data_IF_804209210107
#
_entry.id   IF_804209210107
#
_cell.length_a   1.000
_cell.length_b   1.000
_cell.length_c   1.000
_cell.angle_alpha   90.00
_cell.angle_beta   90.00
_cell.angle_gamma   90.00
#
_symmetry.space_group_name_H-M   'P 1'
#
loop_
_entity.id
_entity.type
_entity.pdbx_description
1 polymer ?
#
# COMPACT_ATOMS: atom_id res chain seq x y z
N UNK A 1 -1.36 14.31 17.95
CA UNK A 1 -0.47 15.34 17.31
C UNK A 1 0.61 13.89 16.74
N UNK A 2 1.27 14.10 15.99
CA UNK A 2 2.47 13.32 15.77
C UNK A 2 3.37 13.39 16.12
N UNK A 3 4.71 12.71 16.63
CA UNK A 3 5.69 13.05 17.03
C UNK A 3 6.42 13.94 16.77
N UNK A 4 6.45 15.10 15.77
CA UNK A 4 6.75 16.14 15.50
C UNK A 4 5.80 17.34 16.34
N UNK A 5 5.21 17.13 17.01
CA UNK A 5 3.59 18.30 17.07
C UNK A 5 3.11 19.22 16.23
N UNK A 6 3.05 18.20 14.89
CA UNK A 6 1.76 18.57 14.63
C UNK A 6 0.27 18.04 14.83
N UNK A 7 -0.77 18.29 14.19
CA UNK A 7 -2.21 18.13 14.04
C UNK A 7 -2.33 16.77 13.78
N UNK A 8 -2.31 15.42 14.60
CA UNK A 8 -3.14 14.81 13.78
C UNK A 8 -4.51 14.60 13.10
N UNK A 9 -4.86 14.91 12.10
CA UNK A 9 -6.14 15.82 11.18
C UNK A 9 -5.74 15.61 9.91
N UNK A 10 -5.73 14.66 9.11
CA UNK A 10 -6.29 15.16 7.71
C UNK A 10 -4.99 15.75 6.67
N UNK A 11 -3.95 14.93 6.46
CA UNK A 11 -3.95 15.12 4.56
C UNK A 11 -4.86 14.61 3.75
N UNK A 12 -4.66 15.87 2.92
CA UNK A 12 -6.10 15.41 2.11
C UNK A 12 -6.55 13.79 1.28
N UNK A 13 -5.44 12.75 1.39
CA UNK A 13 -5.41 11.50 1.21
C UNK A 13 -5.44 11.00 2.02
N UNK A 14 -6.01 10.98 3.13
CA UNK A 14 -6.72 10.58 3.83
C UNK A 14 -8.13 10.24 4.40
N UNK A 15 -8.73 9.48 4.35
CA UNK A 15 -10.14 8.89 4.77
C UNK A 15 -10.48 9.35 6.10
N UNK A 16 -11.64 9.82 6.22
CA UNK A 16 -12.28 10.31 8.06
C UNK A 16 -11.79 8.78 8.65
N UNK A 17 -11.25 9.05 10.15
CA UNK A 17 -11.30 7.61 10.57
C UNK A 17 -11.95 6.50 10.77
N UNK A 18 -13.78 6.80 10.51
CA UNK A 18 -14.36 6.19 10.61
C UNK A 18 -14.29 5.11 9.71
N UNK A 19 -13.81 5.74 8.60
CA UNK A 19 -13.77 4.93 7.22
C UNK A 19 -12.13 4.33 6.57
N UNK A 20 -11.71 4.20 7.80
CA UNK A 20 -10.25 3.46 7.39
C UNK A 20 -10.56 2.28 6.73
N UNK A 21 -11.55 1.88 7.36
CA UNK A 21 -11.83 -0.34 6.82
C UNK A 21 -11.84 -0.31 5.23
N UNK A 22 -12.66 0.92 4.55
CA UNK A 22 -12.99 0.89 3.39
C UNK A 22 -11.44 1.87 2.66
N UNK A 23 -10.26 1.63 2.97
CA UNK A 23 -9.24 1.48 2.48
C UNK A 23 -8.53 -0.05 1.59
N UNK A 24 -8.58 -0.94 2.49
CA UNK A 24 -9.24 -2.12 2.14
C UNK A 24 -10.01 -2.35 0.53
N UNK A 25 -9.86 -3.14 -0.41
CA UNK A 25 -10.30 -3.42 -1.01
C UNK A 25 -11.66 -4.59 -0.96
N UNK A 26 -12.41 -5.17 -1.46
CA UNK A 26 -13.13 -6.19 -1.10
C UNK A 26 -12.67 -7.59 -0.94
N UNK A 27 -11.67 -7.83 -1.73
CA UNK A 27 -10.54 -8.99 -1.46
C UNK A 27 -9.83 -8.59 -0.32
N UNK A 28 -9.28 -7.71 0.13
CA UNK A 28 -8.45 -7.31 1.13
C UNK A 28 -8.74 -6.94 2.78
N UNK A 29 -10.61 -7.04 2.25
CA UNK A 29 -10.99 -7.20 3.61
C UNK A 29 -10.56 -8.35 4.65
N UNK A 30 -9.95 -9.79 4.45
CA UNK A 30 -9.65 -11.06 4.50
C UNK A 30 -8.53 -11.16 5.36
N UNK A 31 -7.76 -9.85 5.41
CA UNK A 31 -6.80 -9.39 5.70
C UNK A 31 -6.60 -9.12 7.04
N UNK A 32 -7.11 -8.80 7.80
CA UNK A 32 -8.03 -8.13 8.93
C UNK A 32 -7.94 -9.29 10.04
N UNK A 33 -8.69 -10.59 9.69
CA UNK A 33 -8.42 -11.62 10.17
C UNK A 33 -7.15 -12.74 9.93
N UNK A 34 -6.61 -12.36 8.88
CA UNK A 34 -5.38 -13.05 8.99
C UNK A 34 -4.01 -11.92 9.38
N UNK A 35 -4.20 -11.22 9.39
CA UNK A 35 -3.19 -10.08 10.08
C UNK A 35 -3.11 -10.31 12.20
N UNK A 36 -5.32 -9.86 12.69
CA UNK A 36 -4.72 -10.84 14.14
C UNK A 36 -4.38 -12.01 14.16
N UNK A 37 -4.49 -13.27 13.57
CA UNK A 37 -4.43 -14.68 13.66
C UNK A 37 -2.36 -14.27 13.21
N UNK A 38 -2.08 -13.73 12.45
CA UNK A 38 -0.20 -13.76 12.39
C UNK A 38 0.13 -12.70 13.77
N UNK A 39 -0.50 -12.13 14.43
CA UNK A 39 -0.35 -10.78 15.28
C UNK A 39 0.36 -9.72 14.60
N UNK A 40 0.01 -8.93 13.24
CA UNK A 40 0.28 -8.28 12.56
C UNK A 40 -0.37 -7.02 13.04
N UNK A 41 0.41 -5.79 13.43
CA UNK A 41 -0.02 -4.49 13.77
C UNK A 41 0.08 -4.05 12.35
N UNK A 42 -1.58 -3.27 12.02
CA UNK A 42 -1.65 -2.44 11.36
C UNK A 42 -1.23 -0.73 11.15
N UNK A 43 -0.34 -0.32 10.35
CA UNK A 43 0.82 0.77 10.23
C UNK A 43 -0.65 2.01 10.64
N UNK A 44 -0.39 2.76 11.56
CA UNK A 44 -1.59 3.73 12.12
C UNK A 44 -2.93 3.18 11.71
N UNK A 45 -3.49 1.96 12.49
CA UNK A 45 -4.66 1.16 12.13
C UNK A 45 -5.10 1.88 13.25
N UNK A 46 -6.93 1.85 12.83
CA UNK A 46 -7.82 2.49 13.44
C UNK A 46 -8.73 1.09 13.78
N UNK A 47 -8.90 1.20 15.29
CA UNK A 47 -10.02 0.29 15.93
C UNK A 47 -9.43 -0.73 15.29
N UNK A 48 -8.31 -1.49 15.34
CA UNK A 48 -7.65 -2.86 14.97
C UNK A 48 -7.82 -3.20 13.46
N UNK A 49 -8.56 -2.07 12.52
CA UNK A 49 -7.84 -2.51 11.00
C UNK A 49 -7.05 -1.49 10.40
N UNK A 50 -7.20 -1.35 9.23
CA UNK A 50 -6.34 -0.67 8.49
C UNK A 50 -6.18 0.70 8.34
N UNK A 51 -4.89 1.68 8.32
CA UNK A 51 -5.07 2.93 8.76
C UNK A 51 -5.85 3.77 7.31
N UNK A 52 -6.19 4.52 7.32
CA UNK A 52 -6.67 5.62 6.70
C UNK A 52 -6.28 6.76 5.57
N UNK A 53 -5.35 6.36 5.85
CA UNK A 53 -4.04 7.05 4.77
C UNK A 53 -4.07 5.95 3.19
N UNK A 54 -4.60 6.80 2.20
CA UNK A 54 -4.63 5.98 1.09
C UNK A 54 -3.32 6.03 -0.20
N UNK A 55 -2.02 6.64 1.03
CA UNK A 55 -0.88 6.33 0.34
C UNK A 55 0.09 5.17 1.18
N UNK A 56 -1.05 4.47 2.36
CA UNK A 56 -0.18 3.27 2.27
C UNK A 56 0.21 2.49 1.97
N UNK A 57 1.47 2.36 2.12
CA UNK A 57 2.27 1.12 1.55
C UNK A 57 1.66 -0.34 2.21
N UNK A 58 1.73 -0.69 3.28
CA UNK A 58 0.58 -2.09 3.55
C UNK A 58 -0.22 -2.15 3.27
N UNK A 59 -1.32 -0.75 2.89
CA UNK A 59 -2.49 -0.92 2.22
C UNK A 59 -2.63 -1.43 1.27
N UNK A 60 -2.01 -0.84 0.43
CA UNK A 60 -1.65 -1.30 -1.49
C UNK A 60 -1.70 -2.45 -1.41
N UNK A 61 -0.24 -3.10 -0.76
CA UNK A 61 0.10 -4.06 -0.60
C UNK A 61 -0.22 -5.30 -0.37
N UNK A 62 -1.35 -5.34 1.27
CA UNK A 62 -1.89 -5.77 1.05
C UNK A 62 -3.18 -5.79 0.16
N UNK A 63 -3.89 -4.99 -0.70
CA UNK A 63 -5.21 -5.07 -1.75
C UNK A 63 -4.61 -5.74 -2.97
N UNK A 64 -2.93 -5.66 -2.94
CA UNK A 64 -2.66 -6.31 -3.94
C UNK A 64 -2.35 -7.80 -3.93
N UNK A 65 -1.74 -8.37 -2.65
CA UNK A 65 -1.57 -9.63 -3.16
C UNK A 65 -2.18 -10.47 -1.81
N UNK A 66 -3.15 -10.30 -1.78
CA UNK A 66 -4.00 -10.79 -0.39
C UNK A 66 -4.72 -12.03 -1.65
N UNK A 67 -5.41 -11.90 -2.88
CA UNK A 67 -6.15 -12.71 -3.39
C UNK A 67 -4.83 -13.57 -3.57
N UNK A 68 -3.58 -13.74 -3.21
CA UNK A 68 -2.30 -14.58 -3.98
C UNK A 68 -2.27 -15.80 -3.00
N UNK A 69 -2.35 -14.81 -1.53
CA UNK A 69 -2.68 -15.73 -0.03
C UNK A 69 -3.45 -17.15 -0.24
N UNK A 70 -4.35 -17.55 -0.80
CA UNK A 70 -4.69 -18.82 -1.54
C UNK A 70 -4.64 -19.03 -2.74
N UNK A 71 -3.70 -17.99 -4.04
CA UNK A 71 -3.95 -18.28 -5.12
C UNK A 71 -2.93 -18.53 -6.04
N UNK A 72 -2.24 -19.62 -6.17
CA UNK A 72 -1.34 -19.82 -6.72
C UNK A 72 -0.47 -19.53 -7.61
N UNK A 73 -1.98 -19.83 -8.95
CA UNK A 73 -1.76 -19.25 -10.20
C UNK A 73 -1.67 -18.06 -10.87
N UNK A 74 -2.04 -17.07 -9.56
CA UNK A 74 -1.74 -15.44 -9.31
C UNK A 74 -0.66 -15.07 -9.35
N UNK A 75 0.10 -15.66 -8.52
CA UNK A 75 1.23 -15.85 -8.18
C UNK A 75 2.06 -16.03 -9.37
N UNK A 76 2.11 -17.12 -9.74
CA UNK A 76 2.43 -17.07 -11.24
C UNK A 76 2.67 -16.03 -12.76
N UNK A 77 1.13 -15.37 -12.84
CA UNK A 77 0.79 -14.33 -13.48
C UNK A 77 1.25 -13.05 -12.78
N UNK A 78 1.63 -12.62 -11.57
CA UNK A 78 2.08 -11.77 -11.01
C UNK A 78 3.61 -11.59 -11.26
N UNK A 79 4.64 -12.99 -10.83
CA UNK A 79 5.66 -12.79 -10.92
C UNK A 79 6.71 -13.50 -12.04
N UNK A 80 6.02 -14.57 -12.97
CA UNK A 80 6.09 -15.59 -13.69
C UNK A 80 7.29 -14.89 -14.48
N UNK A 81 6.91 -13.40 -14.94
CA UNK A 81 7.68 -12.88 -16.03
C UNK A 81 9.22 -12.30 -15.36
N UNK A 82 9.36 -12.44 -14.16
CA UNK A 82 10.54 -11.96 -13.83
C UNK A 82 11.55 -13.51 -12.65
N UNK A 83 10.86 -14.03 -12.68
CA UNK A 83 11.02 -15.42 -11.96
C UNK A 83 10.48 -16.51 -12.37
N UNK A 84 11.89 -17.60 -12.62
CA UNK A 84 11.57 -19.09 -12.93
C UNK A 84 10.90 -19.82 -12.31
N UNK A 85 9.23 -20.15 -12.42
CA UNK A 85 8.19 -20.24 -11.51
C UNK A 85 7.42 -21.24 -12.11
N UNK A 86 7.93 -22.53 -12.04
CA UNK A 86 7.67 -23.98 -12.23
C UNK A 86 5.99 -24.78 -11.30
N UNK A 87 6.27 -24.53 -10.11
CA UNK A 87 5.14 -24.53 -9.17
C UNK A 87 5.46 -23.68 -8.15
N UNK A 88 3.96 -22.84 -7.39
CA UNK A 88 4.18 -22.47 -6.44
C UNK A 88 4.08 -23.52 -4.99
N UNK A 89 5.06 -23.10 -3.78
CA UNK A 89 4.93 -24.29 -3.33
C UNK A 89 3.79 -23.45 -1.32
N UNK A 90 3.23 -24.07 -0.37
CA UNK A 90 2.68 -23.52 0.40
C UNK A 90 4.06 -23.03 1.21
N UNK A 91 3.96 -21.78 1.69
CA UNK A 91 4.72 -21.19 2.47
C UNK A 91 4.80 -21.66 4.11
N UNK A 92 3.64 -21.57 4.63
CA UNK A 92 2.29 -21.41 5.68
C UNK A 92 1.59 -23.03 5.43
N UNK A 93 1.28 -23.21 6.45
CA UNK A 93 -0.04 -24.56 6.42
C UNK A 93 -1.78 -23.64 5.69
N UNK A 94 -2.11 -24.27 4.11
CA UNK A 94 -3.14 -23.82 3.67
C UNK A 94 -2.74 -22.35 3.07
N UNK A 95 -1.74 -21.71 2.92
CA UNK A 95 -1.25 -20.67 2.38
C UNK A 95 0.25 -20.68 1.56
N UNK A 96 0.14 -20.23 0.36
CA UNK A 96 1.09 -19.66 -0.61
C UNK A 96 2.10 -18.57 -0.84
N UNK A 97 0.97 -17.31 -0.14
CA UNK A 97 1.80 -16.53 -0.17
C UNK A 97 1.65 -15.82 1.57
N UNK A 98 2.44 -15.68 2.51
CA UNK A 98 2.20 -14.79 3.88
C UNK A 98 2.85 -13.30 3.69
N UNK A 99 2.44 -12.69 4.82
CA UNK A 99 2.71 -11.18 5.25
C UNK A 99 3.54 -10.86 5.66
N UNK A 100 4.44 -9.90 6.22
CA UNK A 100 5.50 -9.64 7.35
C UNK A 100 6.45 -10.57 7.57
N UNK A 101 6.49 -11.17 6.58
CA UNK A 101 7.45 -12.34 6.74
C UNK A 101 8.99 -11.97 7.99
N UNK A 102 9.26 -12.59 8.72
CA UNK A 102 10.38 -12.08 9.44
C UNK A 102 11.33 -13.51 9.13
N UNK A 103 11.26 -14.77 9.34
CA UNK A 103 12.01 -15.82 8.80
C UNK A 103 11.83 -16.84 10.34
N UNK A 104 12.21 -17.49 10.29
CA UNK A 104 12.08 -18.75 11.46
C UNK A 104 13.10 -18.66 12.75
N UNK A 105 14.21 -17.90 12.45
CA UNK A 105 15.41 -17.54 13.58
C UNK A 105 15.34 -15.87 13.38
N UNK A 106 15.21 -15.54 14.88
CA UNK A 106 16.29 -14.20 15.26
C UNK A 106 17.61 -14.32 14.90
N UNK A 107 17.98 -14.21 13.96
CA UNK A 107 19.59 -14.08 13.39
C UNK A 107 20.21 -12.68 13.67
N UNK A 108 19.63 -11.75 14.00
CA UNK A 108 20.21 -9.93 14.39
C UNK A 108 19.17 -9.96 16.39
N UNK A 109 19.44 -10.79 16.91
CA UNK A 109 18.71 -10.49 17.95
C UNK A 109 17.81 -9.44 18.49
N UNK A 110 16.99 -9.32 17.54
CA UNK A 110 15.99 -8.32 17.47
C UNK A 110 14.56 -8.47 18.62
N UNK A 111 14.35 -9.29 18.95
CA UNK A 111 13.16 -9.83 19.63
C UNK A 111 13.72 -9.86 21.27
N UNK A 112 15.44 -9.82 21.17
CA UNK A 112 15.85 -9.44 22.72
C UNK A 112 15.88 -10.46 24.10
N UNK A 113 15.24 -12.07 23.69
CA UNK A 113 14.91 -13.08 24.59
C UNK A 113 13.41 -13.14 23.97
N UNK A 114 12.85 -12.14 23.72
CA UNK A 114 11.12 -12.44 23.63
C UNK A 114 10.61 -12.92 21.50
N UNK A 115 10.33 -13.75 21.72
CA UNK A 115 9.53 -13.89 20.41
C UNK A 115 9.19 -12.68 19.48
N UNK A 116 9.59 -12.54 18.12
CA UNK A 116 9.42 -11.24 17.20
C UNK A 116 8.13 -11.55 16.90
N UNK A 117 7.51 -10.54 16.64
CA UNK A 117 6.12 -9.89 15.97
C UNK A 117 6.28 -9.42 14.99
N UNK A 118 5.44 -9.75 13.88
CA UNK A 118 5.76 -9.46 11.99
C UNK A 118 5.40 -8.10 12.18
N UNK A 119 5.95 -7.36 11.61
CA UNK A 119 5.59 -5.89 11.04
C UNK A 119 6.01 -5.10 12.23
N UNK A 120 6.91 -5.60 13.67
CA UNK A 120 7.10 -4.65 14.28
C UNK A 120 8.33 -4.77 15.22
N UNK A 121 8.92 -3.65 14.96
CA UNK A 121 10.19 -3.08 16.01
C UNK A 121 11.63 -4.67 15.17
N UNK A 122 11.38 -4.97 14.49
CA UNK A 122 12.18 -6.28 13.38
C UNK A 122 11.84 -6.42 12.30
N UNK A 123 13.12 -7.06 11.85
CA UNK A 123 13.43 -6.75 10.46
C UNK A 123 11.95 -8.31 9.58
N UNK A 124 11.31 -7.53 8.79
CA UNK A 124 10.13 -8.05 8.20
C UNK A 124 10.36 -7.35 6.68
N UNK A 125 9.66 -8.58 5.81
CA UNK A 125 9.16 -7.62 4.30
C UNK A 125 8.08 -8.07 4.29
N UNK A 126 7.01 -7.34 3.95
CA UNK A 126 6.08 -7.10 3.61
C UNK A 126 5.40 -8.52 2.91
N UNK A 127 5.74 -9.43 2.25
CA UNK A 127 4.96 -10.31 2.23
C UNK A 127 6.47 -11.29 1.83
N UNK A 128 6.13 -12.85 1.65
CA UNK A 128 6.78 -13.62 0.92
C UNK A 128 6.19 -15.23 0.51
N UNK A 129 6.63 -15.96 -0.58
CA UNK A 129 5.89 -17.02 -0.96
C UNK A 129 7.30 -17.92 -1.23
N UNK A 130 7.03 -19.15 -1.73
CA UNK A 130 7.99 -20.37 -1.46
C UNK A 130 7.40 -21.02 -3.45
N UNK A 131 8.51 -21.28 -4.02
CA UNK A 131 8.36 -21.99 -5.51
C UNK A 131 9.44 -22.79 -5.99
N UNK A 132 9.14 -23.56 -6.56
CA UNK A 132 9.93 -24.15 -7.58
C UNK A 132 10.09 -23.86 -8.99
N UNK A 133 11.72 -23.66 -9.12
CA UNK A 133 12.16 -23.40 -10.87
C UNK A 133 11.63 -24.69 -11.28
N UNK A 134 11.62 -24.08 -12.83
CA UNK A 134 12.17 -25.05 -14.49
C UNK A 134 13.09 -26.27 -13.85
N UNK A 135 13.64 -25.60 -13.22
CA UNK A 135 15.26 -26.69 -12.94
C UNK A 135 15.38 -27.35 -11.41
N UNK A 136 14.10 -27.37 -10.85
CA UNK A 136 13.62 -28.46 -9.70
C UNK A 136 14.52 -27.43 -7.90
N UNK A 137 14.85 -26.30 -8.51
CA UNK A 137 15.48 -25.68 -7.43
C UNK A 137 14.14 -25.01 -6.74
N UNK A 138 14.65 -25.20 -5.07
CA UNK A 138 13.29 -23.97 -4.54
C UNK A 138 14.22 -23.03 -4.04
N UNK A 139 13.15 -21.98 -4.36
CA UNK A 139 13.73 -20.52 -4.00
C UNK A 139 12.55 -19.85 -2.88
N UNK A 140 12.96 -18.83 -2.30
CA UNK A 140 12.22 -18.10 -1.62
C UNK A 140 12.13 -16.64 -1.72
N UNK A 141 10.98 -16.18 -2.56
CA UNK A 141 11.04 -14.83 -2.56
C UNK A 141 10.33 -14.04 -1.16
N UNK A 142 10.96 -12.90 -1.39
CA UNK A 142 11.23 -11.79 -0.15
C UNK A 142 10.70 -10.48 -0.97
N UNK A 143 9.09 -10.23 -0.47
CA UNK A 143 8.68 -9.25 -1.36
C UNK A 143 8.81 -8.12 -0.37
N UNK A 144 9.06 -6.91 -0.47
CA UNK A 144 9.45 -5.49 0.01
C UNK A 144 8.46 -4.86 -0.33
N UNK A 145 7.52 -3.77 -0.62
CA UNK A 145 6.47 -3.06 -1.69
C UNK A 145 7.07 -1.50 -0.77
N UNK A 146 7.31 -0.63 -1.92
CA UNK A 146 7.29 0.69 -1.66
C UNK A 146 6.45 1.36 -3.36
N UNK A 147 5.59 2.18 -2.14
CA UNK A 147 4.28 2.87 -3.02
C UNK A 147 4.92 4.21 -2.92
N UNK A 148 4.68 5.32 -2.18
CA UNK A 148 4.55 6.65 -2.22
C UNK A 148 6.13 6.84 -1.22
N UNK A 149 6.80 6.44 -0.98
CA UNK A 149 7.75 6.66 0.19
C UNK A 149 8.90 7.76 -0.49
N UNK A 150 9.41 8.52 0.73
CA UNK A 150 10.60 9.26 0.06
C UNK A 150 10.98 9.71 1.49
N UNK A 151 12.66 9.68 1.46
CA UNK A 151 13.48 10.27 2.64
C UNK A 151 14.45 11.12 2.09
N UNK A 152 14.20 12.09 1.92
CA UNK A 152 15.01 12.84 1.34
C UNK A 152 15.75 14.30 2.30
N UNK A 153 15.59 13.67 3.61
CA UNK A 153 16.32 14.34 5.01
C UNK A 153 17.16 13.08 5.55
N UNK A 154 18.55 13.85 6.02
CA UNK A 154 19.47 12.93 6.55
C UNK A 154 18.70 12.58 7.97
N UNK A 155 18.81 11.44 8.42
CA UNK A 155 18.57 11.06 9.65
C UNK A 155 19.45 11.67 10.65
N UNK A 156 18.83 12.49 11.75
CA UNK A 156 19.92 13.03 12.89
C UNK A 156 20.32 11.56 13.61
N UNK A 157 21.42 11.66 14.12
CA UNK A 157 21.84 10.94 14.60
C UNK A 157 21.31 10.07 15.66
N UNK A 158 21.40 9.26 16.51
CA UNK A 158 21.65 8.83 17.95
C UNK A 158 22.36 7.50 18.08
N UNK A 159 23.57 8.21 19.37
CA UNK A 159 24.47 7.22 19.74
C UNK A 159 23.83 5.60 20.07
N UNK A 160 22.83 6.07 20.92
CA UNK A 160 21.99 4.56 21.91
C UNK A 160 21.74 3.82 20.83
N UNK A 161 20.82 4.20 19.89
CA UNK A 161 19.68 3.46 18.60
C UNK A 161 21.30 2.93 17.90
N UNK A 162 22.16 4.10 17.06
CA UNK A 162 23.35 3.46 16.83
C UNK A 162 24.05 2.57 16.96
N UNK A 163 24.14 2.53 18.20
CA UNK A 163 25.10 1.77 18.91
C UNK A 163 23.81 0.42 19.12
N UNK A 164 22.98 0.06 19.13
CA UNK A 164 22.09 -1.28 19.11
C UNK A 164 22.10 -1.80 17.67
N UNK A 165 21.96 -1.27 16.60
CA UNK A 165 21.84 -1.35 15.33
C UNK A 165 23.23 -2.05 15.16
N UNK A 166 24.20 -1.32 15.13
CA UNK A 166 25.25 -1.89 15.13
C UNK A 166 26.09 -3.09 15.66
N UNK A 167 25.61 -3.07 16.67
CA UNK A 167 25.46 -4.57 18.02
C UNK A 167 24.47 -5.51 16.94
N UNK A 168 23.64 -4.66 16.08
CA UNK A 168 22.50 -6.43 15.30
C UNK A 168 23.25 -6.48 13.94
N UNK A 169 23.75 -5.75 13.27
CA UNK A 169 23.94 -5.94 11.86
C UNK A 169 25.82 -6.16 11.57
N UNK A 170 26.30 -5.19 12.36
CA UNK A 170 27.82 -5.43 11.93
C UNK A 170 28.07 -6.47 11.88
N UNK A 171 28.27 -7.46 12.45
CA UNK A 171 29.15 -8.65 12.04
C UNK A 171 28.31 -9.24 10.95
N UNK A 172 27.43 -9.28 10.59
CA UNK A 172 26.16 -9.70 8.75
C UNK A 172 27.39 -8.75 8.06
N UNK A 173 27.31 -7.44 8.67
CA UNK A 173 27.44 -6.53 7.66
C UNK A 173 28.94 -6.70 6.69
N UNK A 174 29.88 -6.50 7.99
CA UNK A 174 31.04 -6.78 8.13
C UNK A 174 32.22 -8.08 7.85
N UNK A 175 31.02 -8.79 7.46
CA UNK A 175 31.85 -10.32 7.13
C UNK A 175 32.01 -10.33 5.96
N UNK A 176 33.52 -11.28 5.20
CA UNK A 176 33.58 -11.45 4.27
C UNK A 176 32.72 -11.85 3.15
N UNK A 177 31.55 -13.06 3.60
CA UNK A 177 30.28 -14.03 3.23
C UNK A 177 29.57 -12.65 2.67
N UNK A 178 29.23 -11.50 3.55
CA UNK A 178 28.55 -10.31 3.46
C UNK A 178 27.67 -10.34 2.07
N UNK A 179 26.48 -9.71 1.75
CA UNK A 179 25.71 -10.10 0.65
C UNK A 179 26.23 -8.53 -0.03
N UNK A 180 26.77 -7.42 0.82
CA UNK A 180 26.85 -6.27 0.49
C UNK A 180 28.55 -5.73 0.27
N UNK A 181 29.03 -5.08 -0.44
CA UNK A 181 30.46 -4.59 -0.75
C UNK A 181 30.33 -3.11 0.52
N UNK A 182 31.10 -3.44 1.90
CA UNK A 182 31.11 -3.04 3.29
C UNK A 182 32.00 -1.89 2.43
N UNK A 183 33.32 -2.29 1.84
CA UNK A 183 34.02 -0.91 1.89
C UNK A 183 33.70 0.31 0.36
N UNK A 184 32.57 0.06 -0.05
CA UNK A 184 32.19 0.93 -0.96
C UNK A 184 31.48 2.12 0.23
N UNK A 185 30.43 1.74 1.19
CA UNK A 185 30.03 2.69 2.40
C UNK A 185 29.96 1.90 3.62
N UNK A 186 30.59 2.29 4.59
CA UNK A 186 30.36 2.29 5.97
C UNK A 186 28.85 2.12 6.72
N UNK A 187 28.71 1.16 7.28
CA UNK A 187 27.32 0.70 8.28
C UNK A 187 26.80 2.28 9.05
N UNK A 188 27.75 2.89 8.98
CA UNK A 188 27.16 4.53 9.78
C UNK A 188 26.22 4.86 8.25
N UNK A 189 26.52 4.99 7.44
CA UNK A 189 26.20 5.92 6.59
C UNK A 189 24.91 4.99 5.70
N UNK A 190 25.03 3.14 5.90
CA UNK A 190 23.55 2.77 6.25
C UNK A 190 22.61 2.90 6.71
N UNK A 191 22.98 3.56 7.66
CA UNK A 191 21.51 3.58 8.61
C UNK A 191 21.02 4.95 8.43
N UNK A 192 20.81 5.33 7.21
CA UNK A 192 19.60 6.38 7.09
C UNK A 192 18.76 5.71 5.61
N UNK A 193 17.83 6.03 5.64
CA UNK A 193 16.56 5.28 4.50
C UNK A 193 16.83 5.99 2.78
N UNK A 194 16.54 5.12 2.10
CA UNK A 194 16.04 3.70 2.47
C UNK A 194 17.50 2.49 2.37
N UNK A 195 18.59 3.00 2.28
CA UNK A 195 19.49 2.04 2.82
C UNK A 195 19.50 1.08 3.78
N UNK A 196 18.81 1.54 4.97
CA UNK A 196 18.82 1.22 6.19
C UNK A 196 17.67 -0.27 6.19
N UNK A 197 16.80 0.26 5.54
CA UNK A 197 15.73 -0.77 5.29
C UNK A 197 16.44 -2.19 4.20
N UNK A 198 16.70 -1.92 3.28
CA UNK A 198 17.46 -2.23 2.44
C UNK A 198 18.78 -3.01 2.78
N UNK A 199 19.28 -2.58 3.60
CA UNK A 199 20.32 -3.43 4.24
C UNK A 199 19.72 -5.13 5.11
N UNK A 200 18.76 -4.11 5.84
CA UNK A 200 18.62 -5.81 7.12
C UNK A 200 17.92 -6.52 6.61
N UNK A 201 17.26 -6.32 4.85
CA UNK A 201 16.02 -6.75 4.36
C UNK A 201 17.25 -8.01 3.78
N UNK A 202 18.30 -7.62 3.14
CA UNK A 202 18.87 -7.90 2.21
C UNK A 202 20.05 -9.21 2.79
N UNK A 203 20.44 -8.53 4.11
CA UNK A 203 21.04 -9.57 5.46
C UNK A 203 20.04 -10.56 5.50
N UNK A 204 18.85 -10.47 5.84
CA UNK A 204 18.12 -11.45 6.08
C UNK A 204 17.98 -12.87 5.04
N UNK A 205 18.13 -11.85 4.09
CA UNK A 205 17.79 -12.68 2.45
C UNK A 205 19.14 -13.50 2.48
N UNK A 206 20.43 -13.22 2.88
CA UNK A 206 21.30 -14.07 3.12
C UNK A 206 21.06 -14.88 4.12
N UNK A 207 21.00 -14.54 5.05
CA UNK A 207 21.01 -15.41 6.31
C UNK A 207 19.97 -16.40 6.20
N UNK A 208 18.51 -16.45 5.14
CA UNK A 208 18.00 -17.67 5.39
C UNK A 208 18.34 -18.24 4.11
N UNK A 209 19.18 -17.77 3.00
CA UNK A 209 19.57 -18.69 2.17
C UNK A 209 20.77 -19.44 2.61
N UNK A 210 21.89 -18.85 3.36
CA UNK A 210 22.50 -19.97 4.14
C UNK A 210 22.06 -20.81 5.26
N UNK A 211 21.04 -20.96 5.71
CA UNK A 211 20.21 -21.94 6.27
C UNK A 211 19.65 -22.92 5.93
N UNK A 212 19.09 -22.48 4.70
CA UNK A 212 17.95 -23.26 4.08
C UNK A 212 16.78 -22.97 4.44
N UNK A 213 16.62 -22.13 5.48
CA UNK A 213 15.46 -21.75 5.37
C UNK A 213 14.06 -21.74 4.51
N UNK A 214 12.98 -22.39 4.96
CA UNK A 214 11.84 -23.09 4.49
C UNK A 214 12.72 -24.30 3.15
N UNK A 215 13.50 -24.92 3.21
CA UNK A 215 14.21 -25.36 2.21
C UNK A 215 14.30 -24.63 0.97
N UNK A 216 14.35 -23.67 1.42
CA UNK A 216 15.10 -22.76 0.26
C UNK A 216 16.69 -22.83 -0.66
N UNK A 217 17.14 -22.94 -1.93
CA UNK A 217 18.12 -22.86 -2.02
C UNK A 217 19.06 -21.84 -2.50
N UNK A 218 17.89 -20.69 -2.79
CA UNK A 218 18.24 -19.43 -3.00
C UNK A 218 17.05 -18.82 -2.67
N UNK A 219 17.29 -17.48 -1.88
CA UNK A 219 16.53 -16.49 -1.52
C UNK A 219 16.40 -15.23 -2.36
N UNK A 220 15.40 -14.37 -2.77
CA UNK A 220 15.15 -13.20 -3.54
C UNK A 220 14.56 -12.02 -2.88
N UNK A 221 15.19 -10.97 -2.95
CA UNK A 221 14.53 -10.25 -2.69
C UNK A 221 13.81 -9.18 -3.85
N UNK A 222 12.95 -9.18 -3.85
CA UNK A 222 11.32 -8.74 -4.48
C UNK A 222 11.27 -7.43 -3.97
N UNK A 223 11.74 -6.02 -4.72
CA UNK A 223 11.53 -4.55 -4.28
C UNK A 223 10.48 -4.07 -5.37
N UNK A 224 9.31 -4.41 -4.80
CA UNK A 224 8.05 -3.32 -5.94
C UNK A 224 8.10 -1.79 -5.23
N UNK A 225 8.05 -1.06 -6.83
CA UNK A 225 8.23 -0.07 -6.80
C UNK A 225 7.52 0.85 -7.93
N UNK A 226 6.47 1.65 -7.77
CA UNK A 226 6.66 2.54 -8.93
C UNK A 226 7.53 3.26 -9.70
N UNK A 227 7.96 3.08 -10.92
CA UNK A 227 9.12 3.62 -11.66
C UNK A 227 9.10 5.17 -11.74
N UNK A 228 7.53 5.70 -11.02
CA UNK A 228 6.81 7.41 -11.19
C UNK A 228 7.59 7.88 -10.08
N UNK A 229 7.59 6.86 -8.74
CA UNK A 229 8.34 7.47 -7.65
C UNK A 229 9.58 7.73 -7.40
N UNK A 230 10.09 8.74 -8.27
CA UNK A 230 11.11 9.68 -8.51
C UNK A 230 11.77 10.30 -6.84
N UNK A 231 10.56 10.80 -6.04
CA UNK A 231 11.08 11.08 -4.80
C UNK A 231 11.95 9.88 -3.84
N UNK A 232 11.05 8.43 -3.78
CA UNK A 232 11.89 7.53 -3.95
C UNK A 232 14.07 7.30 -4.43
N UNK A 233 13.81 7.07 -5.48
CA UNK A 233 15.01 7.62 -5.78
C UNK A 233 16.27 8.47 -5.67
N UNK A 234 15.36 9.85 -5.68
CA UNK A 234 16.51 10.80 -4.90
C UNK A 234 16.69 10.81 -3.42
N UNK A 235 16.07 10.06 -2.76
CA UNK A 235 16.93 9.46 -1.40
C UNK A 235 17.80 9.59 -1.16
N UNK A 236 18.67 10.60 -2.08
CA UNK A 236 20.23 10.09 -1.44
C UNK A 236 20.75 11.42 -0.70
N UNK A 237 20.78 11.00 0.50
CA UNK A 237 20.64 11.94 1.61
C UNK A 237 21.92 12.65 1.80
N UNK A 238 22.60 11.40 1.41
CA UNK A 238 24.82 12.02 1.70
C UNK A 238 25.45 12.24 0.19
N UNK A 239 26.70 12.87 0.56
CA UNK A 239 27.35 12.95 -0.84
C UNK A 239 28.00 11.36 -0.90
N UNK A 240 28.33 10.62 0.07
CA UNK A 240 28.50 9.35 0.13
C UNK A 240 27.79 8.80 -0.71
N UNK A 241 26.24 8.71 -0.67
CA UNK A 241 25.47 8.03 -1.46
C UNK A 241 25.26 8.32 -2.99
N UNK A 242 25.78 9.71 -3.31
CA UNK A 242 25.70 10.70 -4.31
C UNK A 242 27.01 10.12 -5.14
N UNK A 243 27.79 9.63 -4.05
CA UNK A 243 29.39 9.54 -4.51
C UNK A 243 29.48 8.25 -5.61
N UNK A 244 28.46 6.68 -5.50
CA UNK A 244 28.30 5.76 -5.59
C UNK A 244 27.09 5.72 -7.06
N UNK A 245 26.38 6.63 -6.67
CA UNK A 245 25.10 6.52 -8.19
C UNK A 245 24.51 7.89 -7.96
N UNK A 246 23.38 8.15 -8.83
CA UNK A 246 22.90 9.30 -9.14
C UNK A 246 21.21 8.91 -8.69
N UNK A 247 20.65 7.67 -8.45
CA UNK A 247 19.63 7.07 -7.76
C UNK A 247 19.52 5.91 -6.89
N UNK A 248 18.72 5.91 -5.76
CA UNK A 248 18.57 5.06 -4.57
C UNK A 248 19.07 3.49 -5.62
N UNK A 249 18.39 2.86 -6.78
CA UNK A 249 18.58 1.67 -7.08
C UNK A 249 20.03 1.77 -7.84
N UNK A 250 20.64 2.86 -8.50
CA UNK A 250 21.96 2.53 -8.90
C UNK A 250 22.80 2.70 -8.14
N UNK A 251 22.70 3.04 -7.09
CA UNK A 251 23.63 2.80 -5.55
C UNK A 251 23.86 1.43 -4.99
N UNK A 252 22.60 0.87 -4.86
CA UNK A 252 21.87 -0.08 -4.18
C UNK A 252 22.47 -1.59 -5.10
N UNK A 253 21.87 -1.12 -6.43
CA UNK A 253 22.92 -2.24 -7.52
C UNK A 253 24.84 -2.39 -7.16
N UNK A 254 25.11 -1.02 -7.14
CA UNK A 254 26.76 -1.04 -6.79
C UNK A 254 27.20 -1.78 -5.77
N UNK A 255 26.09 -1.76 -4.93
CA UNK A 255 26.58 -2.11 -3.36
C UNK A 255 26.77 -3.93 -3.01
N UNK A 256 25.39 -4.26 -3.95
CA UNK A 256 25.47 -5.93 -3.62
C UNK A 256 26.73 -6.28 -4.37
N UNK A 257 26.88 -7.51 -3.89
CA UNK A 257 28.14 -8.49 -4.52
C UNK A 257 27.32 -9.50 -5.54
N UNK A 258 25.67 -9.77 -5.12
CA UNK A 258 25.58 -10.74 -6.23
C UNK A 258 24.10 -9.85 -6.52
N UNK A 259 23.51 -9.27 -7.46
CA UNK A 259 22.44 -8.26 -7.88
C UNK A 259 21.58 -9.24 -8.39
N UNK A 260 21.53 -10.41 -8.81
CA UNK A 260 20.52 -11.53 -8.99
C UNK A 260 19.99 -11.98 -7.76
N UNK A 261 19.98 -11.78 -6.63
CA UNK A 261 19.58 -11.83 -5.66
C UNK A 261 18.42 -10.84 -5.37
N UNK A 262 18.49 -9.42 -5.91
CA UNK A 262 17.47 -8.29 -5.77
C UNK A 262 17.01 -8.44 -7.06
N UNK A 263 15.62 -7.96 -7.07
CA UNK A 263 14.78 -7.74 -8.42
C UNK A 263 13.72 -6.98 -8.26
N UNK A 264 14.24 -6.04 -8.97
CA UNK A 264 13.05 -4.76 -9.62
C UNK A 264 11.49 -5.15 -9.65
N UNK A 265 9.97 -4.87 -9.27
CA UNK A 265 8.74 -5.52 -9.81
C UNK A 265 8.42 -4.28 -9.65
N UNK A 266 7.62 -3.90 -10.66
CA UNK A 266 6.76 -2.50 -11.51
C UNK A 266 5.61 -2.93 -10.88
N UNK A 267 5.04 -2.34 -10.14
CA UNK A 267 3.37 -2.31 -9.60
C UNK A 267 2.25 -2.39 -10.68
N UNK A 268 2.79 -2.16 -11.88
CA UNK A 268 1.96 -2.10 -13.34
C UNK A 268 1.73 -3.56 -13.65
N UNK A 269 2.16 -4.52 -12.84
CA UNK A 269 2.13 -5.80 -12.98
C UNK A 269 0.75 -6.31 -12.20
N UNK A 270 0.26 -6.03 -11.20
CA UNK A 270 -0.93 -5.93 -10.14
C UNK A 270 -2.05 -5.39 -11.02
N UNK A 271 -1.70 -4.65 -11.81
CA UNK A 271 -2.90 -3.76 -12.88
C UNK A 271 -3.55 -4.70 -13.90
N UNK A 272 -3.52 -5.67 -13.53
CA UNK A 272 -4.19 -6.77 -14.12
C UNK A 272 -5.36 -7.95 -13.42
N UNK A 273 -6.72 -7.73 -13.73
CA UNK A 273 -7.64 -8.34 -13.01
C UNK A 273 -7.48 -9.85 -12.91
N UNK A 274 -6.87 -10.27 -13.75
CA UNK A 274 -6.49 -11.81 -13.31
C UNK A 274 -4.86 -12.23 -12.90
N UNK A 275 -4.28 -10.86 -12.17
CA UNK A 275 -3.91 -10.90 -11.21
C UNK A 275 -4.09 -10.54 -9.72
N UNK A 276 -4.98 -9.43 -10.00
CA UNK A 276 -5.86 -8.91 -8.94
C UNK A 276 -7.11 -9.09 -8.72
N UNK A 277 -8.36 -7.96 -9.04
CA UNK A 277 -9.42 -8.02 -9.36
C UNK A 277 -9.54 -6.71 -10.26
N UNK A 278 -10.95 -6.30 -10.40
CA UNK A 278 -11.61 -5.16 -11.76
C UNK A 278 -11.16 -4.00 -10.46
N UNK A 279 -11.79 -3.95 -9.11
CA UNK A 279 -11.74 -3.02 -8.15
C UNK A 279 -10.09 -2.88 -7.97
N UNK A 280 -9.28 -3.77 -7.95
CA UNK A 280 -7.69 -3.09 -7.61
C UNK A 280 -7.26 -2.17 -9.06
N UNK A 281 -7.22 -2.65 -10.10
CA UNK A 281 -7.33 -2.36 -11.26
C UNK A 281 -7.97 -0.79 -11.50
N UNK A 282 -9.48 -0.86 -10.96
CA UNK A 282 -9.86 0.42 -11.20
C UNK A 282 -9.28 1.67 -9.93
N UNK A 283 -8.18 1.17 -8.90
CA UNK A 283 -8.15 2.03 -7.91
C UNK A 283 -6.54 2.76 -7.93
N UNK A 284 -5.53 1.91 -8.69
CA UNK A 284 -4.53 1.80 -8.51
C UNK A 284 -3.57 2.00 -9.92
N UNK A 285 -4.28 1.62 -11.42
CA UNK A 285 -3.94 1.80 -12.79
C UNK A 285 -3.68 3.13 -12.92
N UNK A 286 -2.75 3.44 -13.56
CA UNK A 286 -2.27 5.13 -14.20
C UNK A 286 -3.57 5.56 -15.22
N UNK A 287 -3.74 4.37 -15.82
CA UNK A 287 -5.09 5.11 -16.90
C UNK A 287 -6.79 4.52 -16.54
N UNK A 288 -6.97 4.05 -15.10
CA UNK A 288 -7.76 3.51 -14.67
C UNK A 288 -9.14 2.63 -15.82
N UNK A 289 -9.98 2.27 -15.75
CA UNK A 289 -11.00 1.55 -16.65
C UNK A 289 -11.49 2.31 -18.00
N UNK A 290 -10.67 4.03 -17.85
CA UNK A 290 -10.83 5.18 -18.67
C UNK A 290 -12.30 5.19 -18.77
N UNK A 291 -13.17 4.57 -17.93
CA UNK A 291 -14.52 5.07 -18.03
C UNK A 291 -14.58 6.28 -16.35
N UNK A 292 -14.63 7.04 -16.92
CA UNK A 292 -15.02 8.11 -16.24
C UNK A 292 -16.64 8.19 -15.45
N UNK A 293 -16.92 8.39 -14.13
CA UNK A 293 -18.17 8.69 -14.27
C UNK A 293 -18.42 10.00 -14.44
N UNK A 294 -19.26 10.15 -15.11
CA UNK A 294 -19.68 11.45 -14.82
C UNK A 294 -20.81 12.13 -14.18
N UNK A 295 -21.25 11.06 -12.73
CA UNK A 295 -21.69 11.86 -11.54
C UNK A 295 -21.75 10.32 -10.81
N UNK A 296 -22.07 10.62 -9.34
CA UNK A 296 -22.42 9.84 -8.76
C UNK A 296 -24.05 9.54 -8.52
N UNK A 297 -25.00 8.87 -8.55
CA UNK A 297 -26.17 8.63 -8.16
C UNK A 297 -26.57 8.01 -6.61
N UNK A 298 -26.83 8.92 -5.92
CA UNK A 298 -26.72 8.65 -4.39
C UNK A 298 -29.01 8.93 -4.03
N UNK A 299 -29.04 7.43 -3.10
CA UNK A 299 -30.66 7.55 -2.75
C UNK A 299 -30.27 7.25 -1.07
N UNK A 300 -31.37 8.04 -0.69
CA UNK A 300 -31.19 8.65 0.55
C UNK A 300 -32.84 8.25 1.68
N UNK A 301 -32.27 7.74 2.50
CA UNK A 301 -33.30 6.72 3.54
C UNK A 301 -33.16 7.76 4.89
N UNK A 302 -33.69 8.64 5.72
CA UNK A 302 -33.81 8.99 6.84
C UNK A 302 -32.52 9.60 7.03
N UNK A 303 -32.19 9.97 6.17
CA UNK A 303 -30.61 11.44 5.35
C UNK A 303 -29.34 10.49 5.26
N UNK A 304 -29.28 9.12 5.26
CA UNK A 304 -27.96 8.38 5.04
C UNK A 304 -28.38 7.61 3.54
N UNK A 305 -27.23 7.69 3.11
CA UNK A 305 -26.92 6.88 1.78
C UNK A 305 -27.90 5.32 1.94
N UNK A 306 -28.59 5.35 1.27
CA UNK A 306 -29.18 3.77 1.34
C UNK A 306 -29.27 2.88 -0.43
N UNK A 307 -28.48 3.62 -0.87
CA UNK A 307 -27.85 3.50 -2.35
C UNK A 307 -27.06 4.26 -2.75
N UNK A 308 -26.40 3.54 -4.01
CA UNK A 308 -25.66 4.62 -4.65
C UNK A 308 -25.32 4.40 -5.72
N UNK A 309 -24.79 4.86 -7.14
CA UNK A 309 -24.35 4.38 -8.33
C UNK A 309 -23.53 5.05 -9.19
N UNK A 310 -22.62 4.58 -9.56
CA UNK A 310 -21.51 5.38 -10.74
C UNK A 310 -22.34 5.24 -11.57
N UNK A 311 -22.88 6.15 -12.58
CA UNK A 311 -22.88 7.12 -13.86
C UNK A 311 -21.99 6.96 -15.09
N UNK A 312 -22.05 6.30 -15.86
CA UNK A 312 -21.32 6.77 -16.76
C UNK A 312 -22.00 7.10 -18.19
N UNK A 313 -21.10 7.59 -19.14
CA UNK A 313 -21.72 7.62 -20.60
C UNK A 313 -22.65 6.12 -21.54
N UNK A 314 -22.51 5.20 -20.86
CA UNK A 314 -22.60 4.17 -21.39
C UNK A 314 -23.74 3.12 -20.31
N UNK A 315 -23.99 3.46 -19.46
CA UNK A 315 -24.05 2.84 -18.26
C UNK A 315 -24.57 3.43 -16.88
N UNK A 316 -24.63 2.49 -15.83
CA UNK A 316 -24.10 2.92 -14.33
C UNK A 316 -23.22 1.36 -13.51
N UNK A 317 -22.86 1.34 -12.77
CA UNK A 317 -22.76 0.89 -11.82
C UNK A 317 -22.93 0.69 -10.37
N UNK A 318 -23.58 0.40 -9.96
CA UNK A 318 -23.92 -0.11 -8.38
C UNK A 318 -22.56 -0.09 -7.30
N UNK A 319 -22.66 1.18 -6.82
CA UNK A 319 -21.40 1.17 -5.61
C UNK A 319 -22.21 0.28 -4.40
N UNK A 320 -23.25 0.49 -4.09
CA UNK A 320 -23.68 0.01 -3.07
C UNK A 320 -25.61 0.18 -3.09
N UNK A 321 -26.63 -1.40 -2.89
CA UNK A 321 -28.02 -0.70 -3.10
C UNK A 321 -28.18 -1.59 -1.77
N UNK A 322 -29.02 -1.46 -0.35
CA UNK A 322 -29.78 -1.84 0.06
C UNK A 322 -30.35 -2.88 -0.10
N UNK A 323 -30.29 -3.80 0.77
CA UNK A 323 -31.92 -5.17 -0.07
C UNK A 323 -33.11 -4.95 -0.38
N UNK A 324 -33.20 -3.34 -1.02
CA UNK A 324 -34.45 -2.86 -1.51
C UNK A 324 -34.99 -3.58 -2.99
N UNK A 325 -36.05 -4.37 -2.96
CA UNK A 325 -36.25 -5.24 -4.35
C UNK A 325 -36.65 -4.93 -5.71
N UNK A 326 -36.21 -3.51 -5.74
CA UNK A 326 -36.47 -3.04 -6.97
C UNK A 326 -35.17 -2.05 -7.20
N UNK A 327 -34.15 -3.04 -7.88
CA UNK A 327 -32.80 -2.29 -8.76
C UNK A 327 -32.63 -2.08 -9.78
N UNK A 328 -33.13 -0.80 -10.77
CA UNK A 328 -32.99 -0.31 -11.65
C UNK A 328 -31.41 -1.18 -12.47
N UNK A 329 -31.84 -1.49 -13.97
CA UNK A 329 -31.14 -2.31 -14.69
C UNK A 329 -30.64 -1.63 -15.56
N UNK A 330 -30.94 -0.62 -16.01
CA UNK A 330 -30.55 0.56 -16.60
C UNK A 330 -31.02 2.17 -16.86
N UNK A 331 -30.17 3.21 -17.23
CA UNK A 331 -30.02 4.31 -16.99
C UNK A 331 -31.71 5.01 -16.95
N UNK A 332 -32.33 5.03 -18.05
CA UNK A 332 -33.45 5.74 -18.25
C UNK A 332 -34.58 5.22 -16.61
N UNK A 333 -34.48 3.85 -16.23
CA UNK A 333 -35.12 2.99 -14.80
C UNK A 333 -34.11 3.85 -13.83
N UNK A 334 -33.12 4.07 -13.41
CA UNK A 334 -32.31 4.74 -12.42
C UNK A 334 -32.06 6.15 -12.65
N UNK A 335 -32.15 7.13 -13.45
CA UNK A 335 -32.56 8.64 -13.77
C UNK A 335 -33.82 8.79 -13.11
N UNK A 336 -35.22 8.24 -13.25
CA UNK A 336 -36.17 8.00 -12.60
C UNK A 336 -36.63 7.35 -11.22
N UNK A 337 -35.37 6.93 -10.65
CA UNK A 337 -35.88 6.29 -9.42
C UNK A 337 -35.96 7.78 -8.29
N UNK A 338 -37.47 7.62 -7.56
CA UNK A 338 -37.46 8.40 -6.93
C UNK A 338 -36.56 8.88 -5.52
N UNK A 339 -36.46 10.09 -5.10
CA UNK A 339 -34.99 10.33 -4.06
C UNK A 339 -33.85 10.47 -4.57
N UNK A 340 -33.81 10.03 -6.01
CA UNK A 340 -32.26 10.49 -6.46
C UNK A 340 -31.93 11.55 -6.62
N UNK A 341 -30.53 12.18 -5.65
CA UNK A 341 -29.53 12.80 -5.84
C UNK A 341 -28.52 12.57 -6.62
N UNK A 342 -27.89 13.61 -7.69
CA UNK A 342 -27.30 13.48 -8.62
C UNK A 342 -26.11 14.88 -8.20
N UNK A 343 -24.90 13.94 -8.00
CA UNK A 343 -23.19 14.59 -7.54
C UNK A 343 -22.57 14.84 -8.90
N UNK A 344 -22.31 15.70 -9.85
CA UNK A 344 -21.76 16.00 -10.79
C UNK A 344 -19.68 15.52 -10.13
N UNK A 345 -19.81 14.46 -11.14
CA UNK A 345 -18.24 14.69 -11.00
C UNK A 345 -17.56 15.79 -12.16
N UNK A 346 -17.41 17.02 -12.04
CA UNK A 346 -17.29 17.50 -13.31
C UNK A 346 -15.95 17.90 -13.57
N UNK A 347 -15.24 17.29 -14.59
CA UNK A 347 -14.17 17.64 -15.67
C UNK A 347 -14.09 18.82 -16.16
N UNK A 348 -13.83 20.08 -15.82
CA UNK A 348 -13.76 20.96 -16.37
C UNK A 348 -12.97 22.13 -15.74
N UNK A 349 -11.59 21.98 -15.67
CA UNK A 349 -11.04 23.18 -15.58
C UNK A 349 -10.88 24.17 -14.31
N UNK A 350 -12.15 24.19 -13.51
CA UNK A 350 -12.33 24.95 -12.22
C UNK A 350 -12.82 24.85 -11.38
N UNK A 351 -13.31 23.63 -11.14
CA UNK A 351 -14.13 23.13 -9.57
C UNK A 351 -13.85 21.53 -9.38
N UNK A 352 -13.07 21.74 -8.90
CA UNK A 352 -12.39 19.98 -8.02
C UNK A 352 -12.85 19.51 -6.80
N UNK A 353 -13.84 18.64 -7.45
CA UNK A 353 -14.16 18.06 -5.97
C UNK A 353 -12.68 16.61 -6.38
N UNK A 354 -12.08 16.77 -5.19
CA UNK A 354 -10.75 15.67 -5.17
C UNK A 354 -9.88 15.39 -6.20
N UNK A 355 -9.04 15.89 -6.23
CA UNK A 355 -7.53 15.95 -6.38
C UNK A 355 -7.11 14.60 -8.09
N UNK A 356 -6.06 13.77 -7.89
CA UNK A 356 -5.54 12.85 -8.84
C UNK A 356 -6.36 12.08 -9.36
N UNK A 357 -7.60 11.84 -10.32
CA UNK A 357 -8.88 11.01 -10.53
C UNK A 357 -9.09 9.80 -9.77
N UNK A 358 -8.14 8.85 -9.58
CA UNK A 358 -7.85 7.53 -8.34
C UNK A 358 -8.27 7.92 -7.28
N UNK A 359 -8.31 9.09 -6.45
CA UNK A 359 -8.57 9.46 -5.16
C UNK A 359 -10.65 10.15 -5.01
N UNK A 360 -10.82 10.76 -5.93
CA UNK A 360 -11.91 10.74 -6.07
C UNK A 360 -13.29 9.43 -5.86
N UNK A 361 -12.71 8.38 -6.52
CA UNK A 361 -13.50 6.97 -6.61
C UNK A 361 -13.09 5.98 -5.41
N UNK A 362 -11.75 6.17 -4.42
CA UNK A 362 -11.89 5.74 -3.41
C UNK A 362 -12.81 6.34 -2.08
N UNK A 363 -12.76 7.82 -2.36
CA UNK A 363 -13.26 8.37 -1.31
C UNK A 363 -14.66 8.38 -1.22
N UNK A 364 -15.45 8.71 -2.75
CA UNK A 364 -16.69 7.85 -3.12
C UNK A 364 -17.57 6.46 -2.65
N UNK A 365 -16.83 5.71 -2.89
CA UNK A 365 -16.97 4.23 -2.29
C UNK A 365 -17.13 4.02 -0.96
N UNK A 366 -15.82 4.70 0.13
CA UNK A 366 -16.10 4.82 1.38
C UNK A 366 -16.88 5.75 1.65
N UNK A 367 -17.58 6.82 1.66
CA UNK A 367 -18.56 7.61 1.93
C UNK A 367 -20.22 6.31 1.44
N UNK A 368 -20.32 5.54 0.70
CA UNK A 368 -21.39 4.62 -0.08
C UNK A 368 -21.66 3.84 0.65
N UNK A 369 -20.24 2.89 1.01
CA UNK A 369 -19.87 1.73 1.42
C UNK A 369 -20.14 1.80 3.42
N UNK A 370 -20.26 2.65 3.76
CA UNK A 370 -20.25 3.01 5.59
C UNK A 370 -21.92 3.37 6.02
N UNK A 371 -22.46 3.36 5.09
CA UNK A 371 -24.13 3.75 5.89
C UNK A 371 -23.96 5.32 6.52
N UNK A 372 -24.18 6.14 5.79
CA UNK A 372 -23.88 7.16 6.36
C UNK A 372 -25.12 8.42 6.26
N UNK A 373 -25.13 8.68 7.19
CA UNK A 373 -25.64 10.78 7.03
C UNK A 373 -24.59 10.99 7.22
N UNK A 374 -24.65 12.29 6.11
CA UNK A 374 -23.52 13.29 6.26
C UNK A 374 -22.66 13.82 7.05
N UNK A 375 -21.41 13.92 7.72
CA UNK A 375 -20.48 14.96 8.25
C UNK A 375 -21.65 16.08 8.13
N UNK A 376 -21.77 16.90 8.81
CA UNK A 376 -22.01 18.25 8.78
C UNK A 376 -21.67 19.40 7.92
N UNK A 377 -20.26 19.16 7.62
CA UNK A 377 -19.19 20.08 6.87
C UNK A 377 -18.19 18.94 6.12
N UNK A 378 -18.46 19.43 4.47
CA UNK A 378 -18.20 18.74 3.62
C UNK A 378 -17.08 20.07 3.08
N UNK A 379 -15.38 19.82 3.80
CA UNK A 379 -14.69 21.34 3.35
C UNK A 379 -13.30 20.98 1.85
N UNK A 380 -13.70 20.98 0.90
CA UNK A 380 -12.91 21.15 -0.22
C UNK A 380 -11.58 21.96 0.12
N UNK A 381 -10.69 21.70 -0.58
CA UNK A 381 -9.13 22.53 -0.86
C UNK A 381 -8.48 21.76 -2.05
N UNK A 382 -7.84 23.00 -2.94
CA UNK A 382 -7.42 22.79 -4.35
C UNK A 382 -5.89 23.27 -3.65
N UNK A 383 -4.90 22.57 -4.56
CA UNK A 383 -3.65 23.11 -4.55
C UNK A 383 -2.98 23.22 -6.25
N UNK A 384 -2.21 24.02 -6.50
CA UNK A 384 -0.92 24.67 -6.04
C UNK A 384 -0.61 26.33 -5.89
N UNK A 385 -1.28 26.89 -6.04
CA UNK A 385 -1.27 28.48 -5.89
C UNK A 385 -1.57 28.88 -4.93
N UNK A 386 -1.18 28.61 -3.29
CA UNK A 386 -1.21 29.37 -2.38
C UNK A 386 -2.37 30.88 -2.21
N UNK A 387 -3.52 30.55 -2.56
CA UNK A 387 -4.97 31.31 -2.24
C UNK A 387 -6.32 30.30 -1.80
N UNK A 388 -6.19 30.28 -0.60
CA UNK A 388 -7.00 29.63 0.39
C UNK A 388 -8.27 30.97 0.19
N UNK A 389 -9.52 30.23 -0.68
CA UNK A 389 -10.57 30.90 -0.75
C UNK A 389 -11.45 29.91 0.30
N UNK A 390 -11.62 30.27 1.53
CA UNK A 390 -12.69 29.73 2.06
C UNK A 390 -14.10 30.04 1.79
N UNK A 391 -14.64 28.97 1.20
CA UNK A 391 -16.34 29.27 0.25
C UNK A 391 -16.70 28.84 1.73
N UNK A 392 -17.19 30.85 2.73
CA UNK A 392 -17.74 31.01 3.58
C UNK A 392 -19.30 30.11 2.88
N UNK A 393 -19.84 29.13 3.69
CA UNK A 393 -21.18 29.13 3.93
C UNK A 393 -22.37 29.95 3.08
N UNK A 394 -23.04 28.52 2.14
CA UNK A 394 -24.52 28.63 1.93
C UNK A 394 -25.19 28.92 3.34
N UNK A 395 -25.91 29.76 3.90
CA UNK A 395 -26.90 29.60 4.60
C UNK A 395 -27.28 28.52 4.69
N UNK A 396 -27.66 28.24 6.05
CA UNK A 396 -28.21 27.00 5.97
C UNK A 396 -29.90 26.69 5.39
N UNK A 397 -29.97 26.12 4.60
CA UNK A 397 -31.51 25.82 3.67
C UNK A 397 -32.35 24.98 4.74
N UNK A 398 -33.01 26.52 5.45
CA UNK A 398 -34.29 26.11 6.12
C UNK A 398 -35.20 25.00 5.29
N UNK A 399 -35.44 23.78 5.15
CA UNK A 399 -36.23 23.08 5.54
C UNK A 399 -37.72 23.06 6.07
N UNK A 400 -37.67 24.16 6.72
CA UNK A 400 -39.39 24.29 7.47
C UNK A 400 -39.60 25.54 7.18
N UNK A 401 -39.90 25.74 5.68
CA UNK A 401 -40.67 26.97 5.07
C UNK A 401 -42.17 27.28 5.88
N UNK A 402 -42.14 28.08 6.63
CA UNK A 402 -42.85 28.77 7.50
C UNK A 402 -42.40 30.31 7.76
N UNK A 403 -43.58 31.08 6.67
CA UNK A 403 -43.15 32.31 6.44
C UNK A 403 -43.77 32.98 8.37
N UNK A 404 -43.11 33.60 8.73
CA UNK A 404 -43.50 35.00 9.31
C UNK A 404 -42.14 35.39 9.91
#
# INVERSE_FOLDING_TARGET
>A
MNHRGDPVGMYDHCLPEEYAAANLLPEGQNAVDLFETLGIPWHCGVDGGPGNNLLSSQVQCVNALMPMVGGPDRIVRAFGNVLDIAEVLQIEPDRYLTFEYIGPTDYFNEGRGAPRVRGAKCTSLDAAFLYRTSTGTTELALIEWKYTESYLSIRKPNPSYDKSREARYGADFHSPDAPLRSALMSLGHMLDEPFYQLMRQQLLAHRLEREHAEGADVVRVLHVRPRENQAYQQSLSRPEHRRLGDSVDAVWARLLKRPDRFIHVDPAVFCDETVTSEEYVDRYSPNGTGRLPWGVSVWRENDRIAAAAYAYADGFEWCHCGPTQDVPVDMGTLSRRHGRENLAVADDEKTMLVGPLAYARAFLRAIVSADLSEPTELTCYSWPDGATDVVAMWPPVDLHGRLR
#
